data_IF_895329038912
#
_entry.id   IF_895329038912
#
_cell.length_a   1.000
_cell.length_b   1.000
_cell.length_c   1.000
_cell.angle_alpha   90.00
_cell.angle_beta   90.00
_cell.angle_gamma   90.00
#
_symmetry.space_group_name_H-M   'P 1'
#
loop_
_entity.id
_entity.type
_entity.pdbx_description
1 polymer ?
#
# COMPACT_ATOMS: atom_id res chain seq x y z
N UNK A 1 9.00 16.30 -12.52
CA UNK A 1 9.03 14.61 -11.73
C UNK A 1 7.43 14.67 -11.44
N UNK A 2 6.82 13.63 -11.45
CA UNK A 2 5.41 12.98 -11.79
C UNK A 2 5.11 12.79 -10.16
N UNK A 3 4.52 12.87 -9.29
CA UNK A 3 4.06 11.79 -7.92
C UNK A 3 2.31 11.63 -7.66
N UNK A 4 1.99 10.51 -7.42
CA UNK A 4 0.59 9.64 -6.91
C UNK A 4 0.63 9.35 -5.93
N UNK A 5 -0.41 9.22 -5.47
CA UNK A 5 -0.94 8.75 -4.31
C UNK A 5 -2.25 7.65 -4.80
N UNK A 6 -1.71 6.14 -3.78
CA UNK A 6 -2.27 4.92 -4.12
C UNK A 6 -2.85 4.64 -3.08
N UNK A 7 -4.05 3.95 -2.15
CA UNK A 7 -4.17 3.41 -1.48
C UNK A 7 -4.50 2.14 -1.67
N UNK A 8 -4.63 0.77 -1.14
CA UNK A 8 -5.08 -0.64 -1.64
C UNK A 8 -6.37 -1.24 -1.20
N UNK A 9 -7.36 0.05 -0.14
CA UNK A 9 -8.81 -0.28 0.50
C UNK A 9 -9.40 0.34 -0.40
N UNK A 10 -10.26 -0.98 -0.48
CA UNK A 10 -11.59 -0.68 -1.52
C UNK A 10 -11.56 -0.78 -2.43
N UNK A 11 -10.09 -1.31 -3.71
CA UNK A 11 -10.33 -1.43 -4.55
C UNK A 11 -9.41 -3.54 -4.98
N UNK A 12 -10.44 -3.63 -6.27
CA UNK A 12 -9.88 -4.67 -6.55
C UNK A 12 -8.22 -4.52 -6.94
N UNK A 13 -7.32 -5.68 -7.05
CA UNK A 13 -5.90 -5.88 -7.26
C UNK A 13 -5.93 -5.63 -8.89
N UNK A 14 -6.77 -6.22 -9.55
CA UNK A 14 -6.81 -5.48 -10.96
C UNK A 14 -6.44 -4.02 -11.49
N UNK A 15 -7.89 -3.61 -10.51
CA UNK A 15 -8.06 -1.85 -10.69
C UNK A 15 -6.94 -0.99 -9.80
N UNK A 16 -6.05 -1.50 -9.26
CA UNK A 16 -4.48 -1.48 -8.35
C UNK A 16 -3.37 -1.59 -9.75
N UNK A 17 -3.24 -2.41 -9.88
CA UNK A 17 -1.63 -2.91 -10.81
C UNK A 17 -1.86 -1.89 -12.44
N UNK A 18 -3.75 -2.23 -12.58
CA UNK A 18 -3.69 -1.22 -14.12
C UNK A 18 -3.47 0.12 -13.69
N UNK A 19 -3.98 0.86 -12.79
CA UNK A 19 -3.50 2.28 -12.59
C UNK A 19 -2.20 2.45 -13.09
N UNK A 20 -1.23 2.01 -12.02
CA UNK A 20 0.09 1.87 -12.10
C UNK A 20 0.80 1.59 -13.43
N UNK A 21 0.22 0.40 -14.05
CA UNK A 21 0.76 0.50 -15.48
C UNK A 21 0.30 1.48 -16.73
N UNK A 22 -0.83 1.76 -16.15
CA UNK A 22 -1.23 3.28 -16.87
C UNK A 22 -0.79 4.30 -17.03
N UNK A 23 0.05 4.33 -15.88
CA UNK A 23 0.61 6.04 -15.23
C UNK A 23 2.33 5.63 -15.64
N UNK A 24 2.72 4.21 -16.18
CA UNK A 24 4.44 4.40 -16.12
C UNK A 24 4.91 4.66 -14.94
N UNK A 25 3.83 4.48 -13.77
CA UNK A 25 4.76 4.42 -12.08
C UNK A 25 6.13 3.66 -12.43
N UNK A 26 7.06 3.84 -11.86
CA UNK A 26 8.10 3.50 -11.75
C UNK A 26 9.24 2.69 -10.60
N UNK A 27 8.17 3.62 -9.27
CA UNK A 27 8.37 2.80 -8.01
C UNK A 27 7.53 3.00 -6.94
N UNK A 28 7.16 2.32 -6.06
CA UNK A 28 6.15 2.57 -5.45
C UNK A 28 6.80 2.69 -3.72
N UNK A 29 7.05 3.83 -3.48
CA UNK A 29 7.42 4.37 -2.26
C UNK A 29 6.17 3.56 -1.15
N UNK A 30 6.46 2.60 0.00
CA UNK A 30 5.84 2.45 0.66
C UNK A 30 5.98 3.42 2.41
N UNK A 31 4.62 3.64 2.32
CA UNK A 31 5.23 4.28 3.80
C UNK A 31 3.91 3.70 5.08
N UNK A 32 3.43 2.77 4.68
CA UNK A 32 2.66 2.16 5.52
C UNK A 32 3.72 1.21 6.69
N UNK A 33 2.98 1.98 8.06
CA UNK A 33 3.95 1.29 9.50
C UNK A 33 3.75 -0.34 9.79
N UNK A 34 2.65 -0.61 8.96
CA UNK A 34 2.58 -1.96 9.15
C UNK A 34 1.71 -2.55 7.62
N UNK A 35 3.42 -3.47 7.15
CA UNK A 35 2.36 -3.59 5.92
C UNK A 35 2.53 -5.00 5.52
N UNK A 36 2.94 -6.12 6.78
CA UNK A 36 3.01 -7.63 6.47
C UNK A 36 1.57 -7.99 6.83
N UNK A 37 1.00 -7.98 7.02
CA UNK A 37 -1.17 -8.10 7.92
C UNK A 37 -1.52 -9.00 6.69
N UNK A 38 -1.96 -10.28 6.91
CA UNK A 38 -2.39 -11.10 5.96
C UNK A 38 -3.72 -10.11 5.81
N UNK A 39 -4.49 -9.71 6.20
CA UNK A 39 -5.83 -8.61 6.25
C UNK A 39 -4.96 -7.90 4.50
N UNK A 40 -3.59 -7.85 4.55
CA UNK A 40 -3.61 -6.57 3.32
C UNK A 40 -4.03 -7.75 1.64
N UNK A 41 -3.83 -8.92 1.97
CA UNK A 41 -4.34 -9.64 0.66
C UNK A 41 -3.14 -9.10 -0.36
N UNK A 42 -3.59 -8.91 -1.76
CA UNK A 42 -2.19 -8.39 -2.33
C UNK A 42 -1.49 -7.93 -2.43
N UNK A 43 -1.98 -6.66 -1.35
CA UNK A 43 -1.12 -5.73 -0.85
C UNK A 43 -0.09 -6.09 -0.09
N UNK A 44 -0.09 -7.10 0.93
CA UNK A 44 0.83 -7.08 1.78
C UNK A 44 2.79 -7.93 1.22
N UNK A 45 3.64 -6.98 2.00
CA UNK A 45 4.89 -6.55 1.34
C UNK A 45 5.42 -7.47 0.24
N UNK A 46 5.84 -8.64 0.63
CA UNK A 46 6.26 -9.44 -0.24
C UNK A 46 5.70 -10.40 -1.57
N UNK A 47 4.45 -10.22 -1.61
CA UNK A 47 3.44 -9.98 -2.65
C UNK A 47 3.23 -9.08 -3.48
N UNK A 48 2.97 -7.33 -2.69
CA UNK A 48 3.26 -6.72 -3.25
C UNK A 48 4.12 -6.37 -4.17
N UNK A 49 5.00 -6.79 -3.67
CA UNK A 49 6.80 -6.45 -4.72
C UNK A 49 7.44 -7.50 -5.58
N UNK A 50 6.42 -8.50 -5.27
CA UNK A 50 6.72 -9.37 -6.57
C UNK A 50 5.79 -9.04 -7.56
N UNK A 51 4.78 -8.55 -7.50
CA UNK A 51 3.47 -8.50 -8.25
C UNK A 51 3.89 -6.88 -8.90
N UNK A 52 4.25 -6.05 -8.29
CA UNK A 52 5.16 -5.03 -9.25
C UNK A 52 5.98 -5.38 -10.00
N UNK A 53 7.22 -6.13 -9.83
CA UNK A 53 8.08 -6.25 -10.31
C UNK A 53 7.05 -7.51 -11.71
N UNK A 54 6.50 -8.18 -11.33
CA UNK A 54 6.24 -9.11 -12.23
C UNK A 54 5.31 -8.71 -13.23
N UNK A 55 3.82 -7.90 -12.84
CA UNK A 55 2.71 -7.02 -13.58
C UNK A 55 3.35 -5.73 -14.40
N UNK A 56 4.18 -5.14 -13.39
CA UNK A 56 4.41 -3.37 -13.82
C UNK A 56 5.45 -3.21 -14.40
N UNK A 57 6.52 -4.21 -14.10
CA UNK A 57 7.95 -3.50 -14.15
C UNK A 57 8.35 -2.04 -13.33
N UNK A 58 7.57 -2.01 -11.95
CA UNK A 58 7.89 -1.40 -11.27
C UNK A 58 8.55 -1.72 -9.84
N UNK A 59 9.82 -0.73 -9.44
CA UNK A 59 10.48 -0.81 -8.22
C UNK A 59 9.31 -0.93 -6.87
N UNK A 60 9.86 -1.35 -5.64
CA UNK A 60 8.96 -1.16 -4.47
C UNK A 60 9.96 -1.01 -3.56
N UNK A 61 10.18 0.15 -2.73
CA UNK A 61 11.06 0.43 -1.62
C UNK A 61 10.04 1.16 -0.30
N UNK A 62 10.06 0.24 1.16
CA UNK A 62 9.53 0.62 2.26
C UNK A 62 10.20 1.75 2.97
N UNK A 63 9.48 2.41 3.11
CA UNK A 63 10.04 4.04 3.52
C UNK A 63 9.79 4.33 5.06
N UNK A 64 10.06 3.29 5.67
CA UNK A 64 9.06 3.65 7.55
C UNK A 64 9.40 5.28 7.89
N UNK A 65 10.32 5.69 7.83
CA UNK A 65 10.64 7.07 8.13
C UNK A 65 9.38 7.95 7.32
N UNK A 66 8.76 7.88 6.41
CA UNK A 66 7.45 8.28 6.02
C UNK A 66 6.23 8.21 6.27
N UNK A 67 6.37 6.76 7.29
CA UNK A 67 5.34 6.60 7.75
C UNK A 67 4.45 7.60 9.35
N UNK A 68 3.19 7.44 8.95
CA UNK A 68 2.85 8.27 10.18
C UNK A 68 3.41 7.49 11.66
N UNK A 69 3.67 7.78 13.10
CA UNK A 69 4.08 7.49 14.07
C UNK A 69 2.71 6.78 14.65
N UNK A 70 2.94 6.17 15.19
CA UNK A 70 2.12 4.91 16.15
C UNK A 70 1.12 5.96 16.78
N UNK A 71 1.46 7.46 17.45
CA UNK A 71 1.38 8.02 18.07
C UNK A 71 0.18 8.91 17.74
N UNK A 72 0.44 9.32 16.38
CA UNK A 72 -0.67 10.27 14.99
C UNK A 72 -1.58 9.40 14.51
N UNK A 73 -1.44 7.61 14.51
CA UNK A 73 -2.31 6.66 14.01
C UNK A 73 -3.30 6.50 15.38
N UNK A 74 -2.97 6.28 16.42
CA UNK A 74 -4.05 5.46 17.61
C UNK A 74 -5.33 6.37 17.60
N UNK A 75 -5.21 7.84 17.62
CA UNK A 75 -6.54 8.48 17.85
C UNK A 75 -7.52 8.58 16.50
N UNK A 76 -6.98 7.98 15.38
CA UNK A 76 -7.90 7.41 14.13
C UNK A 76 -8.74 6.27 14.44
N UNK A 77 -7.69 5.21 14.95
CA UNK A 77 -8.32 4.10 14.47
C UNK A 77 -9.03 3.77 16.20
N UNK A 78 -8.82 4.47 17.09
CA UNK A 78 -10.26 4.73 18.19
C UNK A 78 -11.08 4.98 17.80
N UNK A 79 -11.51 6.10 16.76
CA UNK A 79 -12.71 6.57 17.03
C UNK A 79 -13.55 5.91 15.86
N UNK A 80 -13.63 4.38 14.97
CA UNK A 80 -13.78 3.49 14.30
C UNK A 80 -14.35 2.61 15.21
N UNK A 81 -15.34 2.20 15.79
CA UNK A 81 -15.91 0.81 16.31
C UNK A 81 -15.75 -0.32 15.29
N UNK A 82 -14.66 -0.86 15.79
CA UNK A 82 -14.53 -2.15 15.08
C UNK A 82 -15.22 -3.29 15.91
N UNK A 83 -16.69 -3.67 15.43
CA UNK A 83 -17.08 -4.93 16.25
C UNK A 83 -16.10 -6.02 15.15
N UNK A 84 -15.54 -7.12 15.60
CA UNK A 84 -15.20 -7.87 15.18
C UNK A 84 -16.31 -8.94 14.88
N UNK A 85 -16.00 -9.25 13.64
CA UNK A 85 -16.50 -10.68 13.09
C UNK A 85 -16.03 -11.50 12.31
#
# INVERSE_FOLDING_TARGET
MTIYTIGFTKKSENKFFNLIKQNHVKKIIDVRLNNVSQLAGFAKRDNLKLFLHELCNCDYEHVPDLAPTDEILKPYKMRINFIYI
#
